data_IF_662072657036
#
_entry.id   IF_662072657036
#
_cell.length_a   1.000
_cell.length_b   1.000
_cell.length_c   1.000
_cell.angle_alpha   90.00
_cell.angle_beta   90.00
_cell.angle_gamma   90.00
#
_symmetry.space_group_name_H-M   'P 1'
#
loop_
_entity.id
_entity.type
_entity.pdbx_description
1 polymer ?
#
# COMPACT_ATOMS: atom_id res chain seq x y z
N UNK A 1 24.15 12.95 -11.44
CA UNK A 1 24.11 11.89 -11.30
C UNK A 1 24.30 11.66 -9.95
N UNK A 2 23.14 11.44 -9.56
CA UNK A 2 23.21 10.88 -7.96
C UNK A 2 22.65 9.40 -7.97
N UNK A 3 23.32 8.58 -7.34
CA UNK A 3 22.64 7.80 -6.96
C UNK A 3 21.60 7.35 -6.62
N UNK A 4 20.55 6.69 -7.72
CA UNK A 4 18.96 6.38 -7.31
C UNK A 4 19.17 5.03 -6.10
N UNK A 5 19.14 4.96 -5.29
CA UNK A 5 19.00 3.57 -4.51
C UNK A 5 17.96 3.19 -3.97
N UNK A 6 17.78 2.74 -5.40
CA UNK A 6 16.57 1.73 -5.46
C UNK A 6 16.26 0.93 -4.71
N UNK A 7 15.48 0.94 -3.76
CA UNK A 7 15.11 -0.07 -2.56
C UNK A 7 14.56 -1.18 -3.21
N UNK A 8 14.45 -2.54 -3.01
CA UNK A 8 14.54 -3.88 -3.75
C UNK A 8 13.05 -3.98 -3.31
N UNK A 9 12.69 -3.02 -1.70
CA UNK A 9 11.40 -4.21 -1.25
C UNK A 9 11.28 -2.78 0.44
N UNK A 10 10.03 -2.69 0.93
CA UNK A 10 10.06 -1.88 2.01
C UNK A 10 8.84 -2.26 2.51
N UNK A 11 8.97 -3.43 3.84
CA UNK A 11 8.10 -3.78 4.92
C UNK A 11 8.16 -3.62 6.23
N UNK A 12 7.43 -3.35 7.18
CA UNK A 12 7.71 -2.99 8.58
C UNK A 12 7.92 -4.45 8.96
N UNK A 13 9.37 -4.28 9.94
CA UNK A 13 9.83 -5.03 10.86
C UNK A 13 8.67 -5.52 11.89
N UNK A 14 8.37 -6.41 12.03
CA UNK A 14 7.61 -7.54 13.13
C UNK A 14 8.44 -8.53 13.91
N UNK A 15 8.10 -8.36 15.41
CA UNK A 15 8.89 -9.07 16.39
C UNK A 15 8.40 -10.22 16.75
N UNK A 16 7.22 -10.40 16.50
CA UNK A 16 6.54 -11.51 17.31
C UNK A 16 5.86 -12.35 16.18
N UNK A 17 5.41 -13.69 16.01
CA UNK A 17 5.31 -14.21 14.72
C UNK A 17 3.32 -14.25 15.01
N UNK A 18 2.73 -14.22 13.40
CA UNK A 18 1.62 -14.77 13.47
C UNK A 18 0.77 -16.17 13.47
N UNK A 19 0.16 -15.95 14.68
CA UNK A 19 -0.42 -17.41 15.12
C UNK A 19 -1.87 -17.65 14.48
N UNK A 20 -1.83 -18.67 13.96
CA UNK A 20 -3.38 -19.16 13.60
C UNK A 20 -4.14 -18.58 12.43
N UNK A 21 -3.60 -18.18 11.51
CA UNK A 21 -4.08 -17.24 10.36
C UNK A 21 -3.59 -17.58 9.34
N UNK A 22 -2.30 -19.36 9.07
CA UNK A 22 -1.95 -19.37 8.15
C UNK A 22 -3.15 -19.52 6.52
N UNK A 23 -3.95 -19.94 7.30
CA UNK A 23 -5.50 -20.21 5.97
C UNK A 23 -6.01 -18.87 5.55
N UNK A 24 -5.95 -17.97 5.97
CA UNK A 24 -6.02 -16.52 5.21
C UNK A 24 -4.93 -15.51 4.63
N UNK A 25 -3.68 -16.44 5.16
CA UNK A 25 -2.72 -15.64 4.08
C UNK A 25 -2.59 -16.71 3.09
N UNK A 26 -3.11 -17.80 3.18
CA UNK A 26 -2.54 -18.92 1.52
C UNK A 26 -4.40 -18.29 1.06
N UNK A 27 -5.15 -17.90 1.17
CA UNK A 27 -6.59 -17.55 0.49
C UNK A 27 -5.95 -16.21 0.08
N UNK A 28 -5.62 -15.43 0.46
CA UNK A 28 -4.79 -14.21 0.55
C UNK A 28 -3.90 -14.29 -1.25
N UNK A 29 -2.97 -15.10 -0.49
CA UNK A 29 -1.94 -15.21 -1.60
C UNK A 29 -2.37 -16.14 -2.90
N UNK A 30 -3.65 -16.87 -2.88
CA UNK A 30 -4.17 -17.59 -4.05
C UNK A 30 -4.91 -16.68 -4.58
N UNK A 31 -5.63 -15.51 -4.06
CA UNK A 31 -6.34 -14.56 -4.53
C UNK A 31 -5.33 -13.54 -5.30
N UNK A 32 -4.57 -13.35 -4.69
CA UNK A 32 -3.56 -12.35 -5.25
C UNK A 32 -2.64 -13.29 -7.02
N UNK A 33 -2.75 -14.32 -6.62
CA UNK A 33 -2.39 -14.97 -8.24
C UNK A 33 -2.99 -14.72 -9.45
N UNK A 34 -4.36 -14.89 -8.81
CA UNK A 34 -5.79 -14.57 -9.97
C UNK A 34 -6.45 -13.11 -10.25
N UNK A 35 -6.03 -12.09 -9.18
CA UNK A 35 -6.19 -10.68 -9.30
C UNK A 35 -5.56 -9.63 -9.00
N UNK A 36 -5.50 -8.75 -9.51
CA UNK A 36 -4.67 -7.25 -9.32
C UNK A 36 -4.93 -6.91 -8.52
N UNK A 37 -5.90 -6.96 -7.83
CA UNK A 37 -6.39 -6.29 -6.41
C UNK A 37 -6.85 -7.06 -5.54
N UNK A 38 -6.62 -6.94 -4.53
CA UNK A 38 -7.41 -7.60 -2.97
C UNK A 38 -7.84 -6.38 -1.81
N UNK A 39 -8.89 -6.67 -1.12
CA UNK A 39 -9.12 -5.75 -0.44
C UNK A 39 -9.64 -6.62 0.94
N UNK A 40 -8.72 -6.18 2.09
CA UNK A 40 -9.08 -6.88 3.31
C UNK A 40 -9.81 -6.04 4.15
N UNK A 41 -10.97 -6.54 4.59
CA UNK A 41 -12.00 -5.98 5.19
C UNK A 41 -12.30 -6.47 6.30
N UNK A 42 -12.89 -5.56 7.62
CA UNK A 42 -12.94 -6.19 8.59
C UNK A 42 -13.04 -5.30 9.68
N UNK A 43 -13.88 -5.81 10.88
CA UNK A 43 -13.82 -4.79 12.09
C UNK A 43 -12.45 -4.45 12.77
N UNK A 44 -12.69 -3.13 13.37
CA UNK A 44 -11.14 -2.94 13.88
C UNK A 44 -10.89 -3.57 14.71
N UNK A 45 -9.52 -3.70 15.01
CA UNK A 45 -8.70 -4.73 15.46
C UNK A 45 -8.73 -6.23 15.22
N UNK A 46 -9.15 -6.66 14.18
CA UNK A 46 -9.16 -8.28 14.28
C UNK A 46 -7.58 -8.69 13.63
N UNK A 47 -6.50 -7.54 13.42
CA UNK A 47 -5.29 -7.60 12.99
C UNK A 47 -5.46 -8.30 10.79
N UNK A 48 -5.77 -7.65 10.94
CA UNK A 48 -5.78 -7.17 8.64
C UNK A 48 -4.60 -6.66 9.03
N UNK A 49 -3.77 -5.26 9.59
CA UNK A 49 -2.99 -4.67 8.93
C UNK A 49 -1.16 -6.37 9.13
N UNK A 50 -1.80 -6.86 10.08
CA UNK A 50 -0.94 -8.46 10.43
C UNK A 50 -1.22 -9.07 9.19
N UNK A 51 -2.12 -9.51 8.93
CA UNK A 51 -2.22 -10.52 8.24
C UNK A 51 -1.53 -9.71 6.42
N UNK A 52 -1.99 -8.44 6.05
CA UNK A 52 -1.23 -7.76 5.41
C UNK A 52 0.05 -8.11 5.30
N UNK A 53 0.89 -8.27 6.18
CA UNK A 53 1.75 -7.89 6.43
C UNK A 53 2.78 -9.51 6.27
N UNK A 54 2.23 -10.79 6.64
CA UNK A 54 2.48 -11.82 6.60
C UNK A 54 1.98 -12.38 5.48
N UNK A 55 1.49 -11.81 4.25
CA UNK A 55 1.51 -12.01 3.10
C UNK A 55 2.14 -11.02 2.08
N UNK A 56 2.90 -10.43 2.78
CA UNK A 56 3.69 -9.29 2.18
C UNK A 56 5.28 -10.01 1.90
N UNK A 57 5.48 -10.50 3.31
CA UNK A 57 6.80 -10.79 3.39
C UNK A 57 6.29 -12.45 2.66
N UNK A 58 5.80 -13.07 2.72
CA UNK A 58 5.20 -14.34 1.33
C UNK A 58 5.81 -14.27 0.09
N UNK A 59 5.19 -12.61 -0.26
CA UNK A 59 5.86 -12.58 -1.53
C UNK A 59 6.74 -11.86 -1.90
N UNK A 60 7.80 -11.44 -0.92
CA UNK A 60 8.74 -10.49 -1.19
C UNK A 60 10.22 -11.61 -1.77
N UNK A 61 10.09 -12.75 -1.73
CA UNK A 61 11.11 -13.45 -2.49
C UNK A 61 10.63 -13.82 -3.88
N UNK A 62 9.83 -13.42 -4.19
CA UNK A 62 8.68 -14.01 -5.60
C UNK A 62 8.67 -12.82 -6.16
N UNK A 63 8.81 -11.57 -5.94
CA UNK A 63 8.52 -10.38 -6.75
C UNK A 63 9.88 -9.77 -6.89
N UNK A 64 10.09 -9.83 -8.26
CA UNK A 64 11.29 -9.08 -8.70
C UNK A 64 11.85 -7.62 -8.74
N UNK A 65 10.19 -6.99 -8.59
CA UNK A 65 10.47 -5.54 -8.05
C UNK A 65 10.06 -5.16 -6.79
N UNK A 66 9.48 -6.03 -6.23
CA UNK A 66 9.22 -5.67 -4.70
C UNK A 66 8.46 -5.79 -4.32
N UNK A 67 7.98 -5.18 -2.51
CA UNK A 67 6.76 -5.25 -1.90
C UNK A 67 7.22 -4.41 -0.87
N UNK A 68 5.85 -3.30 -1.49
CA UNK A 68 6.37 -2.21 -0.97
C UNK A 68 5.15 -1.69 0.05
N UNK A 69 5.38 -1.14 1.30
CA UNK A 69 3.93 -0.78 2.39
C UNK A 69 3.74 0.24 2.69
N UNK A 70 2.86 0.86 2.25
CA UNK A 70 2.23 2.35 2.32
C UNK A 70 1.34 3.18 3.12
N UNK A 71 1.58 3.25 4.30
CA UNK A 71 1.09 3.29 5.60
C UNK A 71 0.25 4.91 5.51
N UNK A 72 -1.36 5.05 5.65
CA UNK A 72 -2.07 5.93 5.00
C UNK A 72 -2.67 6.30 6.58
N UNK A 73 -1.84 6.22 7.38
CA UNK A 73 -2.89 6.48 9.02
C UNK A 73 -2.52 7.48 9.39
N UNK A 74 -1.80 8.57 9.06
CA UNK A 74 -1.30 9.65 9.16
C UNK A 74 -1.84 10.44 8.19
N UNK A 75 -2.38 9.74 7.34
CA UNK A 75 -2.83 11.03 5.69
C UNK A 75 -3.62 11.89 5.81
N UNK A 76 -3.46 13.22 6.33
CA UNK A 76 -4.48 14.29 6.64
C UNK A 76 -5.35 14.68 5.53
N UNK A 77 -4.99 14.27 3.92
CA UNK A 77 -5.73 14.50 2.98
C UNK A 77 -5.64 13.59 1.63
N UNK A 78 -6.55 12.71 1.61
CA UNK A 78 -6.56 11.81 0.44
C UNK A 78 -5.95 12.22 -0.87
N UNK A 79 -5.63 13.31 -1.38
CA UNK A 79 -4.75 14.01 -2.66
C UNK A 79 -3.69 13.55 -2.44
N UNK A 80 -2.95 13.29 -1.14
CA UNK A 80 -1.32 12.84 -0.97
C UNK A 80 -1.05 11.68 -0.85
N UNK A 81 -2.47 10.61 -1.46
CA UNK A 81 -2.09 8.92 -1.38
C UNK A 81 -1.34 9.03 -2.33
N UNK A 82 -1.20 9.82 -3.80
CA UNK A 82 -0.45 9.48 -4.73
C UNK A 82 1.37 9.76 -4.34
N UNK A 83 1.68 10.58 -3.46
CA UNK A 83 2.64 11.17 -3.33
C UNK A 83 3.37 10.64 -2.43
N UNK A 84 2.33 9.88 -1.13
CA UNK A 84 3.13 8.52 -0.62
C UNK A 84 3.75 7.45 -0.96
N UNK A 85 3.17 7.59 -1.80
CA UNK A 85 3.33 6.10 -2.81
C UNK A 85 4.68 6.49 -3.44
N UNK A 86 5.11 7.65 -4.22
CA UNK A 86 6.15 7.78 -4.69
C UNK A 86 7.33 7.90 -3.73
N UNK A 87 6.88 8.69 -2.50
CA UNK A 87 7.91 8.51 -1.71
C UNK A 87 8.22 7.03 -0.89
N UNK A 88 7.69 5.75 -0.91
CA UNK A 88 7.93 4.93 -0.38
C UNK A 88 8.62 3.79 -1.27
N UNK A 89 8.24 4.68 -2.61
CA UNK A 89 9.04 3.82 -4.04
C UNK A 89 10.26 4.74 -4.40
N UNK A 90 10.50 5.57 -3.27
CA UNK A 90 11.55 6.28 -4.15
C UNK A 90 11.84 7.26 -4.91
N UNK A 91 10.84 8.17 -5.11
CA UNK A 91 10.45 8.82 -6.62
C UNK A 91 10.34 9.89 -6.29
N UNK A 92 10.78 10.57 -7.13
CA UNK A 92 10.47 12.65 -7.23
C UNK A 92 9.50 12.78 -7.83
N UNK A 93 8.70 13.57 -8.38
CA UNK A 93 7.94 14.14 -8.81
C UNK A 93 8.65 15.55 -9.39
N UNK A 94 9.40 15.45 -10.10
CA UNK A 94 9.72 17.08 -10.73
C UNK A 94 8.60 17.72 -11.62
N UNK A 95 7.41 17.53 -10.81
CA UNK A 95 6.44 18.75 -11.59
C UNK A 95 6.11 18.60 -13.04
N UNK A 96 6.24 17.66 -13.41
CA UNK A 96 5.50 17.18 -15.21
C UNK A 96 4.43 17.10 -15.25
N UNK A 97 4.15 16.17 -14.61
CA UNK A 97 3.17 14.93 -14.91
C UNK A 97 1.61 14.60 -13.91
N UNK A 98 2.22 14.73 -12.31
CA UNK A 98 1.38 14.36 -11.27
C UNK A 98 1.78 13.07 -10.70
N UNK A 99 1.22 12.65 -9.24
CA UNK A 99 2.15 11.76 -8.77
C UNK A 99 1.51 10.29 -9.51
N UNK A 100 0.03 10.23 -9.92
CA UNK A 100 -0.35 8.95 -10.46
C UNK A 100 0.20 8.92 -12.26
N UNK A 101 0.44 10.04 -12.40
CA UNK A 101 0.70 9.23 -13.67
C UNK A 101 2.39 8.76 -13.52
N UNK A 102 2.97 9.38 -13.03
CA UNK A 102 4.58 8.83 -12.89
C UNK A 102 4.34 7.21 -12.27
N UNK A 103 3.13 7.12 -11.64
CA UNK A 103 3.46 5.84 -10.62
C UNK A 103 2.65 4.62 -12.05
N UNK A 104 1.93 5.40 -12.57
CA UNK A 104 1.17 4.55 -13.71
C UNK A 104 2.44 3.72 -14.89
N UNK A 105 3.33 4.71 -15.08
CA UNK A 105 4.48 4.54 -15.77
C UNK A 105 5.22 3.65 -15.29
N UNK A 106 5.55 3.81 -13.94
CA UNK A 106 6.92 3.71 -13.11
C UNK A 106 6.04 2.02 -13.31
N UNK A 107 4.74 1.63 -12.42
CA UNK A 107 4.22 0.35 -12.53
C UNK A 107 3.54 -0.89 -13.47
N UNK A 108 3.82 0.00 -14.78
CA UNK A 108 3.22 -0.17 -15.79
C UNK A 108 3.93 -2.10 -16.16
N UNK A 109 5.10 -1.92 -16.37
CA UNK A 109 6.11 -3.05 -16.55
C UNK A 109 6.80 -3.99 -15.44
N UNK A 110 6.26 -3.72 -14.38
CA UNK A 110 7.03 -3.94 -13.13
C UNK A 110 6.00 -5.56 -12.56
N UNK A 111 7.11 -6.59 -11.81
CA UNK A 111 6.39 -7.82 -11.13
C UNK A 111 6.61 -6.63 -9.72
N UNK A 112 6.21 -5.90 -9.40
CA UNK A 112 6.21 -5.59 -7.98
C UNK A 112 4.25 -5.66 -7.27
N UNK A 113 4.28 -5.53 -5.79
CA UNK A 113 3.15 -5.66 -5.20
C UNK A 113 3.25 -4.13 -4.01
N UNK A 114 2.12 -3.76 -4.28
CA UNK A 114 1.87 -1.98 -3.31
C UNK A 114 0.56 -2.88 -2.21
N UNK A 115 1.30 -2.35 -0.57
CA UNK A 115 0.13 -2.50 0.34
C UNK A 115 -0.16 -1.32 0.60
N UNK A 116 -1.55 -1.43 0.60
CA UNK A 116 -2.06 -0.15 1.32
C UNK A 116 -2.36 -0.11 2.38
N UNK A 117 -2.00 0.54 3.61
CA UNK A 117 -2.59 0.17 4.77
C UNK A 117 -3.37 1.54 5.25
N UNK A 118 -4.59 1.10 6.16
CA UNK A 118 -5.22 1.93 6.74
C UNK A 118 -6.07 2.84 5.50
N UNK A 119 -6.40 2.15 4.56
CA UNK A 119 -7.31 2.91 3.84
C UNK A 119 -8.72 3.08 3.75
N UNK A 120 -9.28 2.91 5.11
CA UNK A 120 -10.10 3.47 6.14
C UNK A 120 -10.40 4.82 6.68
N UNK A 121 -8.96 5.60 6.91
CA UNK A 121 -8.65 6.96 7.02
C UNK A 121 -8.75 7.68 5.53
N UNK A 122 -8.71 7.09 4.33
CA UNK A 122 -9.21 7.87 3.33
C UNK A 122 -10.53 7.95 3.11
N UNK A 123 -11.20 6.85 3.31
CA UNK A 123 -12.68 6.71 2.77
C UNK A 123 -13.45 7.67 3.86
N UNK A 124 -13.08 7.57 4.95
CA UNK A 124 -13.39 8.59 6.28
C UNK A 124 -13.14 9.87 6.07
N UNK A 125 -12.24 10.37 5.44
CA UNK A 125 -11.72 11.56 5.06
C UNK A 125 -13.12 12.11 3.84
N UNK A 126 -13.89 11.24 3.27
CA UNK A 126 -14.71 11.86 1.92
C UNK A 126 -15.57 11.39 2.55
N UNK A 127 -16.10 10.38 3.35
CA UNK A 127 -17.40 10.58 4.14
C UNK A 127 -17.65 11.71 5.26
N UNK A 128 -16.36 12.34 5.55
CA UNK A 128 -16.52 13.80 6.52
C UNK A 128 -16.76 15.09 5.64
N UNK A 129 -15.60 14.95 4.53
CA UNK A 129 -16.15 15.97 3.41
C UNK A 129 -17.47 16.30 2.94
N UNK A 130 -18.25 14.72 2.78
CA UNK A 130 -19.89 14.82 2.12
C UNK A 130 -20.78 15.83 3.19
N UNK A 131 -20.44 15.35 4.71
CA UNK A 131 -21.13 15.98 5.98
C UNK A 131 -21.00 17.38 6.47
N UNK A 132 -19.60 17.77 5.99
CA UNK A 132 -19.51 19.17 5.83
C UNK A 132 -19.83 19.99 4.28
N UNK A 133 -21.12 20.53 4.09
CA UNK A 133 -21.10 20.84 2.64
C UNK A 133 -19.91 22.18 2.90
N UNK A 134 -19.24 22.29 1.44
CA UNK A 134 -18.24 23.53 1.27
C UNK A 134 -19.05 25.03 1.98
N UNK A 135 -17.98 25.78 2.35
CA UNK A 135 -18.52 26.81 3.04
C UNK A 135 -19.76 27.67 1.99
N UNK A 136 -20.60 28.01 2.57
CA UNK A 136 -21.60 29.07 1.41
C UNK A 136 -20.65 30.31 1.72
#
# INVERSE_FOLDING_TARGET
MGDVVVRSSYLPRVVDELIGREAEVDQVLALLAERRLVTLTGAGGVGKSRLALEVASALEPSRVDGVWWVALAELGDPSLVGQSVLSVLGLVDSGGVGPEALLLDYLADRDAVLVLDNCDQVATWYADQVRQPPDA
#
